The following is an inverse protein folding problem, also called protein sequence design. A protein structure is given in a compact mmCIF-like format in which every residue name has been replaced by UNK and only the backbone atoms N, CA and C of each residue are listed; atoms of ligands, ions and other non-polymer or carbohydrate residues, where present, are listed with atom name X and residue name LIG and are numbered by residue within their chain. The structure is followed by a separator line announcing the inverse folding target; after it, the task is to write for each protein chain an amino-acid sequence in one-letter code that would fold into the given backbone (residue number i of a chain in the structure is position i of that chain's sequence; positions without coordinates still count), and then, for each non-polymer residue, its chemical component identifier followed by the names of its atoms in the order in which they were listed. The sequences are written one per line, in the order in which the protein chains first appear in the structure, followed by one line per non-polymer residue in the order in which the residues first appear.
data_IF_683806849707
#
_entry.id   IF_683806849707
#
_cell.length_a   1.000
_cell.length_b   1.000
_cell.length_c   1.000
_cell.angle_alpha   90.00
_cell.angle_beta   90.00
_cell.angle_gamma   90.00
#
_symmetry.space_group_name_H-M   'P 1'
#
loop_
_entity.id
_entity.type
_entity.pdbx_description
1 polymer ?
#
# COMPACT_ATOMS: atom_id res chain seq x y z
N UNK A 1 -34.39 -18.41 7.80
CA UNK A 1 -35.81 -18.88 8.01
C UNK A 1 -36.89 -18.35 8.46
N UNK A 2 -36.62 -16.89 9.34
CA UNK A 2 -37.67 -16.21 9.38
C UNK A 2 -38.25 -15.25 8.32
N UNK A 3 -37.25 -14.91 7.05
CA UNK A 3 -37.67 -14.33 5.67
C UNK A 3 -38.21 -15.51 4.62
N UNK A 4 -37.91 -16.67 4.84
CA UNK A 4 -38.13 -17.87 3.95
C UNK A 4 -37.54 -17.54 2.55
N UNK A 5 -36.03 -17.25 3.21
CA UNK A 5 -35.10 -16.76 1.83
C UNK A 5 -34.22 -17.29 1.79
N UNK A 6 -33.27 -17.70 0.50
CA UNK A 6 -31.53 -18.05 0.86
C UNK A 6 -30.95 -16.65 1.79
N UNK A 7 -29.78 -17.49 1.64
CA UNK A 7 -28.70 -16.58 2.49
C UNK A 7 -28.62 -15.18 1.48
N UNK A 8 -28.01 -16.15 0.15
CA UNK A 8 -27.55 -15.30 -1.07
C UNK A 8 -28.66 -14.04 -1.54
N UNK A 9 -29.96 -14.07 -1.22
CA UNK A 9 -31.13 -13.35 -1.59
C UNK A 9 -30.81 -11.94 0.33
N UNK A 10 -30.38 -11.93 0.60
CA UNK A 10 -30.23 -11.27 1.67
C UNK A 10 -29.02 -10.23 1.84
N UNK A 11 -29.38 -8.78 2.49
CA UNK A 11 -28.65 -7.90 2.49
C UNK A 11 -28.92 -7.43 3.95
N UNK A 12 -28.09 -6.94 4.39
CA UNK A 12 -28.04 -5.98 5.99
C UNK A 12 -27.31 -4.71 5.38
N UNK A 13 -29.27 -3.90 5.98
CA UNK A 13 -28.98 -2.18 5.53
C UNK A 13 -29.39 -1.27 6.48
N UNK A 14 -28.68 -0.74 7.50
CA UNK A 14 -29.07 0.34 8.48
C UNK A 14 -29.90 -0.63 9.73
N UNK A 15 -29.51 -1.70 10.41
CA UNK A 15 -29.49 -2.42 11.20
C UNK A 15 -31.10 -3.38 11.10
N UNK A 16 -31.20 -3.71 9.76
CA UNK A 16 -32.65 -4.38 9.24
C UNK A 16 -31.58 -5.58 8.24
N UNK A 17 -32.02 -6.51 8.66
CA UNK A 17 -31.17 -8.06 7.58
C UNK A 17 -33.14 -7.57 6.55
N UNK A 18 -33.03 -7.56 5.09
CA UNK A 18 -33.87 -7.58 4.22
C UNK A 18 -33.59 -8.19 3.11
N UNK A 19 -34.62 -9.07 2.33
CA UNK A 19 -34.33 -9.60 1.21
C UNK A 19 -34.09 -8.68 -0.15
N UNK A 20 -33.41 -8.93 -0.98
CA UNK A 20 -33.06 -7.77 -1.88
C UNK A 20 -33.84 -8.09 -3.25
N UNK A 21 -34.21 -6.65 -3.07
CA UNK A 21 -35.64 -6.38 -4.06
C UNK A 21 -37.25 -6.81 -3.62
N UNK A 22 -36.99 -6.99 -1.81
CA UNK A 22 -38.58 -7.15 -1.46
C UNK A 22 -37.85 -6.40 -0.27
N UNK A 23 -37.92 -4.89 -0.02
CA UNK A 23 -37.36 -4.31 1.38
C UNK A 23 -38.51 -4.64 2.67
N UNK A 24 -39.58 -4.65 1.75
CA UNK A 24 -40.52 -4.75 2.84
C UNK A 24 -40.64 -5.78 3.72
N UNK A 25 -39.67 -7.45 3.10
CA UNK A 25 -39.39 -7.76 3.96
C UNK A 25 -38.11 -8.16 5.05
N UNK A 26 -38.34 -7.73 6.16
CA UNK A 26 -37.63 -7.49 6.87
C UNK A 26 -37.59 -7.69 8.21
N UNK A 27 -36.03 -8.01 8.60
CA UNK A 27 -36.46 -7.52 10.44
C UNK A 27 -35.27 -7.16 11.25
N UNK A 28 -35.50 -6.59 12.10
CA UNK A 28 -34.28 -5.90 12.84
C UNK A 28 -33.49 -6.63 13.62
N UNK A 29 -32.43 -6.13 13.31
CA UNK A 29 -31.35 -7.07 14.30
C UNK A 29 -31.92 -6.93 15.68
N UNK A 30 -32.58 -6.30 16.34
CA UNK A 30 -33.20 -6.20 17.74
C UNK A 30 -34.39 -7.72 17.78
N UNK A 31 -35.08 -7.45 16.56
CA UNK A 31 -35.85 -8.67 16.42
C UNK A 31 -34.95 -9.90 16.56
N UNK A 32 -34.05 -9.63 15.56
CA UNK A 32 -33.33 -11.11 15.42
C UNK A 32 -32.76 -11.53 16.52
N UNK A 33 -32.32 -10.43 17.71
CA UNK A 33 -31.53 -11.21 18.63
C UNK A 33 -32.63 -11.80 19.75
N UNK A 34 -33.76 -10.98 20.01
CA UNK A 34 -34.89 -11.54 21.11
C UNK A 34 -35.54 -12.79 20.65
N UNK A 35 -35.52 -13.40 19.38
CA UNK A 35 -35.50 -14.26 18.82
C UNK A 35 -34.78 -15.44 18.74
N UNK A 36 -33.51 -15.08 18.98
CA UNK A 36 -32.18 -15.90 18.92
C UNK A 36 -31.54 -16.22 20.70
N UNK A 37 -32.65 -15.16 21.48
CA UNK A 37 -32.33 -15.47 22.68
C UNK A 37 -32.44 -16.76 23.12
N UNK A 38 -33.56 -17.40 22.57
CA UNK A 38 -34.46 -18.66 23.07
C UNK A 38 -35.70 -18.17 23.92
N UNK A 39 -36.40 -18.66 23.80
CA UNK A 39 -37.54 -19.04 24.54
C UNK A 39 -38.02 -20.29 25.07
N UNK A 40 -38.64 -20.45 25.81
CA UNK A 40 -39.05 -22.38 26.55
C UNK A 40 -40.42 -22.52 25.51
N UNK A 41 -39.86 -23.65 24.80
CA UNK A 41 -40.90 -24.49 23.65
C UNK A 41 -41.02 -23.97 22.50
N UNK A 42 -39.49 -22.97 22.34
CA UNK A 42 -38.95 -22.48 20.66
C UNK A 42 -38.14 -23.31 20.19
N UNK A 43 -37.64 -23.83 19.73
CA UNK A 43 -36.84 -24.96 19.00
C UNK A 43 -35.84 -23.79 17.75
N UNK A 44 -34.65 -24.03 18.06
CA UNK A 44 -34.32 -23.32 16.86
C UNK A 44 -33.62 -24.15 15.63
N UNK A 45 -34.08 -23.99 14.27
CA UNK A 45 -33.60 -25.06 13.21
C UNK A 45 -32.27 -25.64 13.57
N UNK A 46 -31.86 -27.04 12.83
CA UNK A 46 -30.98 -27.76 13.25
C UNK A 46 -29.63 -26.61 12.65
N UNK A 47 -28.68 -26.34 13.76
CA UNK A 47 -27.50 -26.55 12.85
C UNK A 47 -27.29 -24.81 13.46
N UNK A 48 -28.83 -24.69 14.45
CA UNK A 48 -28.06 -22.74 14.92
C UNK A 48 -28.13 -22.87 16.28
N UNK A 49 -27.01 -22.16 16.72
CA UNK A 49 -26.91 -21.84 18.01
C UNK A 49 -27.41 -20.56 18.56
N UNK A 50 -28.05 -20.23 19.87
CA UNK A 50 -28.64 -19.22 20.12
C UNK A 50 -27.39 -17.68 20.17
N UNK A 51 -28.00 -16.84 20.05
CA UNK A 51 -26.97 -15.61 19.99
C UNK A 51 -26.64 -15.16 18.58
N UNK A 52 -26.57 -13.86 18.83
CA UNK A 52 -25.83 -13.02 17.54
C UNK A 52 -24.27 -13.36 17.10
N UNK A 53 -23.94 -14.00 17.73
CA UNK A 53 -22.09 -14.44 17.66
C UNK A 53 -21.96 -14.87 16.64
N UNK A 54 -21.43 -15.23 15.71
CA UNK A 54 -20.53 -16.15 15.19
C UNK A 54 -19.31 -16.33 14.70
N UNK A 55 -18.42 -17.38 14.52
CA UNK A 55 -17.00 -17.38 14.37
C UNK A 55 -16.65 -18.43 13.07
N UNK A 56 -16.05 -17.75 12.47
CA UNK A 56 -15.32 -18.46 11.14
C UNK A 56 -13.80 -18.50 11.23
N UNK A 57 -12.96 -19.50 10.78
CA UNK A 57 -11.85 -19.47 10.10
C UNK A 57 -11.73 -19.58 8.78
N UNK A 58 -10.95 -18.69 8.53
CA UNK A 58 -10.75 -18.59 6.83
C UNK A 58 -8.88 -18.90 6.77
N UNK A 59 -9.21 -19.31 5.36
CA UNK A 59 -7.98 -20.23 5.28
C UNK A 59 -7.50 -19.41 3.79
N UNK A 60 -6.25 -19.09 3.69
CA UNK A 60 -5.96 -18.49 2.86
C UNK A 60 -4.67 -19.82 1.78
N UNK A 61 -4.99 -20.31 0.82
CA UNK A 61 -4.10 -21.27 -0.12
C UNK A 61 -2.78 -20.62 -0.62
N UNK A 62 -2.97 -19.09 -1.01
CA UNK A 62 -2.47 -18.72 -2.01
C UNK A 62 -1.59 -17.00 -1.80
N UNK A 63 -1.08 -16.44 -1.82
CA UNK A 63 -0.65 -14.75 -1.45
C UNK A 63 -0.78 -14.17 -3.09
N UNK A 64 -1.91 -13.36 -2.50
CA UNK A 64 -2.11 -12.52 -3.22
C UNK A 64 -0.89 -10.96 -3.57
N UNK A 65 -0.73 -11.18 -4.74
CA UNK A 65 0.76 -9.84 -4.27
C UNK A 65 -0.19 -9.00 -5.70
N UNK A 66 0.07 -7.58 -5.20
CA UNK A 66 -0.03 -6.83 -5.82
C UNK A 66 0.85 -5.69 -6.78
N UNK A 67 0.18 -5.24 -7.50
CA UNK A 67 1.56 -4.19 -8.79
C UNK A 67 1.40 -2.94 -8.63
N UNK A 68 2.17 -2.37 -9.71
CA UNK A 68 2.25 -1.17 -9.01
C UNK A 68 3.37 -0.61 -10.60
N UNK A 69 3.29 0.44 -10.37
CA UNK A 69 4.12 1.48 -11.83
C UNK A 69 4.43 2.81 -11.45
N UNK A 70 5.30 3.11 -11.14
CA UNK A 70 5.91 4.56 -10.79
C UNK A 70 6.62 5.60 -12.01
N UNK A 71 6.66 6.68 -12.00
CA UNK A 71 7.11 7.35 -13.19
C UNK A 71 7.40 8.66 -12.33
N UNK A 72 8.67 9.15 -12.69
CA UNK A 72 9.43 10.29 -11.31
C UNK A 72 9.96 10.91 -12.58
N UNK A 73 9.79 12.22 -12.73
CA UNK A 73 10.50 13.31 -13.08
C UNK A 73 11.36 14.29 -12.26
N UNK A 74 12.80 14.17 -12.61
CA UNK A 74 13.45 15.05 -11.62
C UNK A 74 14.32 16.21 -12.22
N UNK A 75 14.59 17.34 -11.43
CA UNK A 75 15.68 18.23 -12.13
C UNK A 75 16.98 17.60 -11.61
N UNK A 76 18.46 17.67 -11.81
CA UNK A 76 19.66 17.36 -11.50
C UNK A 76 20.25 18.68 -11.63
N UNK A 77 20.75 18.96 -10.54
CA UNK A 77 22.41 20.13 -10.52
C UNK A 77 23.45 19.77 -10.72
N UNK A 78 24.25 19.57 -11.76
CA UNK A 78 24.95 19.11 -12.41
C UNK A 78 26.25 19.74 -11.75
N UNK A 79 26.24 20.67 -10.70
CA UNK A 79 27.64 21.63 -10.75
C UNK A 79 27.51 21.21 -8.97
N UNK A 80 26.28 20.94 -8.36
CA UNK A 80 26.20 20.57 -7.02
C UNK A 80 25.65 19.12 -6.42
N UNK A 81 25.05 18.58 -7.60
CA UNK A 81 24.62 17.28 -7.44
C UNK A 81 23.20 17.18 -6.69
N UNK A 82 22.81 17.90 -6.69
CA UNK A 82 21.27 18.06 -5.94
C UNK A 82 20.31 17.36 -6.55
N UNK A 83 19.50 17.01 -6.28
CA UNK A 83 18.41 16.36 -7.35
C UNK A 83 17.01 16.67 -7.05
N UNK A 84 16.53 17.17 -7.09
CA UNK A 84 14.95 17.55 -7.37
C UNK A 84 14.00 17.01 -7.96
N UNK A 85 12.73 15.82 -6.88
CA UNK A 85 11.83 15.41 -7.36
C UNK A 85 10.44 16.12 -8.02
N UNK A 86 10.41 16.34 -9.55
CA UNK A 86 9.34 17.34 -10.12
C UNK A 86 8.00 17.49 -9.74
N UNK A 87 8.07 15.57 -9.98
CA UNK A 87 6.85 15.19 -10.17
C UNK A 87 6.91 13.91 -9.66
N UNK A 88 5.71 12.79 -9.17
CA UNK A 88 5.43 11.72 -8.79
C UNK A 88 4.21 11.32 -8.64
N UNK A 89 4.10 10.24 -10.06
CA UNK A 89 2.99 9.66 -10.68
C UNK A 89 3.18 8.06 -10.03
N UNK A 90 2.38 7.16 -9.34
CA UNK A 90 2.03 5.84 -8.80
C UNK A 90 0.83 5.49 -9.13
N UNK A 91 0.62 4.25 -10.10
CA UNK A 91 -0.61 4.24 -10.17
C UNK A 91 0.13 2.09 -9.55
N UNK A 92 -1.37 2.15 -8.45
CA UNK A 92 -1.32 0.74 -7.90
C UNK A 92 -2.42 0.33 -8.07
N UNK A 93 -2.18 -1.48 -8.25
CA UNK A 93 -3.37 -2.62 -8.15
C UNK A 93 -3.40 -2.99 -7.19
N UNK A 94 -4.01 -3.16 -5.56
CA UNK A 94 -4.06 -3.49 -4.53
C UNK A 94 -5.07 -4.37 -4.55
N UNK A 95 -6.10 -4.90 -5.42
CA UNK A 95 -7.23 -5.51 -5.89
C UNK A 95 -7.49 -4.72 -5.03
N UNK A 96 -9.16 -4.95 -4.50
CA UNK A 96 -10.34 -4.29 -3.83
C UNK A 96 -10.20 -3.30 -2.91
N UNK A 97 -9.84 -2.40 -2.69
CA UNK A 97 -9.89 -1.33 -2.13
C UNK A 97 -10.99 -1.03 -0.87
N UNK A 98 -10.07 -1.88 0.65
CA UNK A 98 -11.30 -1.69 1.45
C UNK A 98 -11.58 -0.99 1.87
N UNK A 99 -10.20 -0.11 2.60
CA UNK A 99 -10.57 0.83 2.84
C UNK A 99 -9.65 2.02 2.17
N UNK A 100 -9.79 3.31 1.13
CA UNK A 100 -9.42 3.70 0.57
C UNK A 100 -8.30 5.21 0.96
N UNK A 101 -8.43 5.55 2.29
CA UNK A 101 -7.78 6.30 3.07
C UNK A 101 -6.49 5.16 3.26
N UNK A 102 -6.42 4.69 4.13
CA UNK A 102 -5.48 3.41 4.76
C UNK A 102 -4.39 2.95 3.86
N UNK A 103 -5.57 2.94 2.26
CA UNK A 103 -4.77 2.26 0.93
C UNK A 103 -3.61 3.42 0.84
N UNK A 104 -4.25 4.66 0.50
CA UNK A 104 -3.90 5.64 0.39
C UNK A 104 -2.04 6.26 0.87
N UNK A 105 -2.68 5.96 2.20
CA UNK A 105 -1.63 6.71 3.51
C UNK A 105 -0.40 5.01 3.34
N UNK A 106 -0.71 4.09 3.32
CA UNK A 106 0.64 3.39 2.93
C UNK A 106 1.29 3.24 0.97
N UNK A 107 0.31 3.76 0.00
CA UNK A 107 1.36 4.01 -1.25
C UNK A 107 1.56 5.67 -0.51
N UNK A 108 2.00 6.51 -0.04
CA UNK A 108 2.41 7.46 0.36
C UNK A 108 3.92 7.61 0.87
N UNK A 109 3.72 6.87 2.50
CA UNK A 109 4.36 6.21 3.17
C UNK A 109 5.72 5.29 2.19
N UNK A 110 5.03 4.26 1.74
CA UNK A 110 6.08 3.43 0.90
C UNK A 110 6.89 4.38 0.05
N UNK A 111 6.27 5.16 -0.83
CA UNK A 111 6.73 6.37 -1.74
C UNK A 111 8.20 7.05 -0.79
N UNK A 112 7.77 7.50 0.21
CA UNK A 112 8.43 8.95 0.86
C UNK A 112 9.79 7.62 1.26
N UNK A 113 9.45 6.25 1.81
CA UNK A 113 10.64 5.67 2.62
C UNK A 113 11.19 5.06 1.28
N UNK A 114 10.66 5.15 -0.19
CA UNK A 114 11.59 4.74 -2.01
C UNK A 114 12.63 6.10 -1.39
N UNK A 115 12.09 7.08 -1.30
CA UNK A 115 12.84 7.95 -1.73
C UNK A 115 14.04 8.22 -0.71
N UNK A 116 13.73 8.06 0.37
CA UNK A 116 14.81 8.20 1.69
C UNK A 116 15.48 7.47 0.88
N UNK A 117 15.52 5.98 0.43
CA UNK A 117 16.74 5.08 0.51
C UNK A 117 17.19 4.86 -0.68
N UNK A 118 16.82 5.34 -1.66
CA UNK A 118 17.27 6.56 -2.80
C UNK A 118 18.19 7.53 -2.34
N UNK A 119 17.88 8.43 -1.92
CA UNK A 119 18.53 9.77 -1.68
C UNK A 119 19.11 10.28 -0.40
N UNK A 120 18.91 9.86 0.96
CA UNK A 120 19.13 10.19 1.84
C UNK A 120 19.60 9.36 3.39
N UNK A 121 18.74 7.71 2.85
CA UNK A 121 18.52 7.62 4.44
C UNK A 121 20.29 6.11 4.20
N UNK A 122 21.01 6.65 4.69
CA UNK A 122 22.55 6.11 4.38
C UNK A 122 22.82 5.11 5.87
N UNK A 123 23.18 4.09 5.74
CA UNK A 123 23.77 3.82 7.23
C UNK A 123 24.95 3.23 6.76
N UNK A 124 26.15 4.17 7.38
CA UNK A 124 27.58 3.61 7.39
C UNK A 124 28.04 2.75 8.27
N UNK A 125 29.36 2.19 8.00
CA UNK A 125 30.27 1.35 9.14
C UNK A 125 31.64 1.31 9.15
N UNK A 126 32.40 1.48 9.58
CA UNK A 126 33.73 2.14 9.84
C UNK A 126 34.53 0.42 9.19
N UNK A 127 35.80 0.55 9.03
CA UNK A 127 36.55 -0.46 8.79
C UNK A 127 36.49 -2.12 9.80
N UNK A 128 36.39 -1.45 10.70
CA UNK A 128 36.31 -2.40 11.96
C UNK A 128 34.16 -3.09 12.55
N UNK A 129 33.60 -2.39 11.01
CA UNK A 129 32.04 -2.85 11.37
C UNK A 129 31.45 -2.32 12.23
N UNK A 130 31.57 -1.02 13.14
CA UNK A 130 30.91 0.11 14.04
C UNK A 130 29.96 0.87 12.94
N UNK A 131 28.66 0.85 13.56
CA UNK A 131 28.08 1.98 12.85
C UNK A 131 28.74 3.39 13.19
N UNK A 132 28.88 3.95 12.20
CA UNK A 132 29.16 5.61 11.87
C UNK A 132 27.73 6.70 11.66
N UNK A 133 27.24 6.13 11.67
CA UNK A 133 25.52 6.54 11.25
C UNK A 133 24.93 6.21 12.69
N UNK A 134 25.06 7.19 13.50
CA UNK A 134 24.20 6.97 14.87
C UNK A 134 23.41 7.53 15.73
N UNK A 135 23.08 9.00 14.91
CA UNK A 135 21.88 9.76 15.31
C UNK A 135 21.04 10.44 14.02
N UNK A 136 20.18 11.12 14.35
CA UNK A 136 19.26 11.47 13.33
C UNK A 136 19.79 12.92 12.44
N UNK A 137 21.24 13.12 12.41
CA UNK A 137 21.89 14.14 12.23
C UNK A 137 22.83 13.76 11.43
N UNK A 138 23.37 12.18 11.21
CA UNK A 138 23.63 11.23 10.03
C UNK A 138 22.41 10.28 9.32
N UNK A 139 21.71 9.97 9.88
CA UNK A 139 20.57 9.31 9.26
C UNK A 139 19.50 9.87 8.76
N UNK A 140 19.40 10.22 7.66
CA UNK A 140 18.36 11.81 7.44
C UNK A 140 17.05 10.97 6.70
N UNK A 141 16.12 11.48 7.82
CA UNK A 141 14.97 10.98 6.99
C UNK A 141 14.48 11.75 6.05
N UNK A 142 13.90 11.64 5.25
CA UNK A 142 12.84 12.65 4.34
C UNK A 142 12.23 13.40 4.75
N UNK A 143 12.22 14.64 4.97
CA UNK A 143 10.94 15.30 5.46
C UNK A 143 9.72 15.90 4.63
N UNK A 144 8.87 16.56 4.85
CA UNK A 144 7.73 17.11 3.94
C UNK A 144 8.38 17.68 3.00
N UNK A 145 9.32 18.40 3.04
CA UNK A 145 10.15 19.58 2.00
C UNK A 145 10.80 19.00 0.47
N UNK A 146 10.82 17.74 1.31
CA UNK A 146 11.86 16.78 0.24
C UNK A 146 11.09 16.09 -0.82
N UNK A 147 9.84 15.75 -0.40
CA UNK A 147 9.33 14.99 -1.24
C UNK A 147 7.76 16.05 -2.14
N UNK A 148 7.93 15.61 -3.79
CA UNK A 148 6.25 16.57 -4.09
C UNK A 148 5.00 16.04 -3.56
N UNK A 149 4.18 16.55 -4.09
CA UNK A 149 2.87 16.04 -3.69
C UNK A 149 2.79 14.99 -4.47
N UNK A 150 2.38 13.39 -4.48
CA UNK A 150 1.64 12.47 -4.84
C UNK A 150 1.01 12.81 -5.92
N UNK A 151 0.83 11.90 -7.57
CA UNK A 151 -0.09 12.02 -7.88
C UNK A 151 -0.26 10.35 -8.27
N UNK A 152 -1.08 9.81 -6.56
CA UNK A 152 -1.71 8.35 -6.84
C UNK A 152 -3.10 8.22 -7.86
N UNK A 153 -2.72 7.04 -8.40
CA UNK A 153 -3.51 6.26 -9.22
C UNK A 153 -4.34 4.62 -9.12
N UNK A 154 -4.93 4.15 -9.21
CA UNK A 154 -5.60 3.35 -8.59
C UNK A 154 -5.96 2.41 -10.01
N UNK A 155 -5.92 1.36 -10.12
CA UNK A 155 -6.51 0.39 -11.12
C UNK A 155 -6.95 -1.10 -9.58
N UNK A 156 -7.96 -1.27 -9.62
CA UNK A 156 -8.47 -2.67 -9.25
C UNK A 156 -8.79 -3.74 -9.87
N UNK A 157 -8.10 -4.80 -9.89
CA UNK A 157 -8.15 -6.17 -10.52
C UNK A 157 -8.14 -7.13 -9.35
N UNK A 158 -9.19 -7.15 -8.85
CA UNK A 158 -9.84 -8.01 -7.83
C UNK A 158 -8.65 -9.54 -7.92
N UNK A 159 -7.87 -10.05 -6.62
CA UNK A 159 -7.57 -11.69 -6.52
C UNK A 159 -8.73 -12.39 -6.72
N UNK A 160 -8.76 -13.81 -7.35
CA UNK A 160 -9.54 -14.62 -7.31
C UNK A 160 -9.20 -15.64 -5.64
N UNK A 161 -8.00 -15.33 -5.07
CA UNK A 161 -7.47 -16.37 -4.16
C UNK A 161 -8.07 -15.98 -2.68
N UNK A 162 -9.12 -14.74 -2.78
CA UNK A 162 -9.78 -14.49 -1.36
C UNK A 162 -11.17 -13.69 -1.65
N UNK A 163 -12.22 -13.58 -1.15
CA UNK A 163 -13.50 -13.58 -1.46
C UNK A 163 -13.92 -12.07 -1.19
N UNK A 164 -12.79 -11.25 -0.81
CA UNK A 164 -12.57 -9.72 -1.08
C UNK A 164 -11.91 -9.54 -1.99
N UNK A 165 -11.38 -9.86 -2.53
CA UNK A 165 -10.96 -9.89 -3.99
C UNK A 165 -9.34 -8.32 -3.52
N UNK A 166 -8.89 -8.98 -2.52
CA UNK A 166 -8.29 -7.76 -1.58
C UNK A 166 -6.69 -8.54 -2.25
N UNK A 167 -5.40 -7.71 -2.34
CA UNK A 167 -3.94 -7.76 -2.63
C UNK A 167 -3.28 -7.43 -1.51
N UNK A 168 -1.95 -7.39 -1.23
CA UNK A 168 -0.82 -6.96 -0.31
C UNK A 168 -0.90 -5.26 -0.84
N UNK A 169 -0.75 -4.58 0.12
CA UNK A 169 -0.56 -3.03 -0.01
C UNK A 169 0.13 -2.47 0.87
N UNK A 170 1.14 -3.32 1.78
CA UNK A 170 1.89 -2.77 2.57
C UNK A 170 3.02 -1.94 2.38
N UNK A 171 3.15 -3.18 0.92
CA UNK A 171 5.38 -2.62 0.19
C UNK A 171 4.97 -2.35 -1.33
N UNK A 172 3.45 -1.93 -1.38
CA UNK A 172 3.26 -1.72 -2.93
C UNK A 172 3.99 -0.62 -3.51
N UNK A 173 3.92 0.64 -2.72
CA UNK A 173 4.36 1.87 -2.43
C UNK A 173 5.84 1.92 -2.73
N UNK A 174 6.58 1.40 -1.87
CA UNK A 174 7.97 1.33 -1.62
C UNK A 174 8.63 0.04 -2.46
N UNK A 175 8.71 -0.63 -2.86
CA UNK A 175 8.86 -1.61 -3.54
C UNK A 175 9.93 -1.24 -5.09
N UNK A 176 8.82 -0.15 -5.63
CA UNK A 176 8.82 0.38 -7.41
C UNK A 176 9.74 2.40 -6.96
N UNK A 177 9.67 2.09 -5.67
CA UNK A 177 9.85 4.17 -5.55
C UNK A 177 11.84 4.59 -6.15
N UNK A 178 12.56 3.61 -4.96
CA UNK A 178 14.07 3.54 -5.12
C UNK A 178 14.30 3.54 -6.84
N UNK A 179 13.97 2.12 -7.15
CA UNK A 179 14.20 2.44 -8.50
C UNK A 179 13.92 2.95 -10.08
N UNK A 180 12.56 4.05 -9.41
CA UNK A 180 12.34 4.64 -10.57
C UNK A 180 13.02 6.02 -10.34
N UNK A 181 13.04 6.56 -9.03
CA UNK A 181 14.11 7.58 -8.70
C UNK A 181 15.34 7.22 -9.38
N UNK A 182 16.18 6.41 -9.18
CA UNK A 182 17.62 6.18 -9.64
C UNK A 182 17.64 6.45 -10.82
N UNK A 183 16.64 5.46 -11.71
CA UNK A 183 16.50 5.63 -13.10
C UNK A 183 15.72 7.29 -13.78
N UNK A 184 14.91 7.92 -12.89
CA UNK A 184 14.64 9.12 -13.55
C UNK A 184 16.43 9.97 -13.49
N UNK A 185 17.19 10.02 -12.52
CA UNK A 185 18.19 10.50 -12.32
C UNK A 185 19.28 9.73 -13.75
N UNK A 186 19.24 8.64 -13.76
CA UNK A 186 20.00 8.49 -14.84
C UNK A 186 19.52 8.59 -16.68
N UNK A 187 18.37 8.82 -16.57
CA UNK A 187 18.06 9.59 -17.66
C UNK A 187 18.01 10.90 -17.69
N UNK A 188 18.15 11.86 -16.57
CA UNK A 188 18.65 13.24 -16.45
C UNK A 188 19.95 13.23 -16.60
N UNK A 189 20.39 12.76 -16.24
CA UNK A 189 22.07 12.51 -16.60
C UNK A 189 22.69 11.74 -18.05
N UNK A 190 21.78 11.17 -18.74
CA UNK A 190 22.06 10.36 -20.18
C UNK A 190 23.06 11.27 -21.29
N UNK A 191 23.17 12.05 -21.13
CA UNK A 191 24.31 13.23 -21.63
C UNK A 191 25.66 13.25 -21.04
N UNK A 192 25.87 12.18 -19.80
CA UNK A 192 26.94 12.42 -19.11
C UNK A 192 27.06 11.05 -19.02
N UNK A 193 26.10 9.92 -19.72
CA UNK A 193 26.44 8.26 -19.34
C UNK A 193 26.76 8.19 -17.97
N UNK A 194 25.94 8.47 -16.91
CA UNK A 194 26.05 8.01 -15.64
C UNK A 194 25.56 6.80 -15.27
N UNK A 195 25.98 6.42 -14.84
CA UNK A 195 25.00 4.72 -14.05
C UNK A 195 25.40 4.98 -12.33
N UNK A 196 24.28 4.57 -11.66
CA UNK A 196 24.37 4.64 -10.25
C UNK A 196 24.10 2.97 -10.27
N UNK A 197 25.20 2.27 -9.21
CA UNK A 197 25.42 1.06 -8.74
C UNK A 197 25.18 1.06 -7.26
N UNK A 198 25.03 1.88 -6.35
CA UNK A 198 24.91 1.77 -5.08
C UNK A 198 24.03 3.28 -4.88
N UNK A 199 23.11 2.62 -3.63
CA UNK A 199 21.94 3.79 -2.97
C UNK A 199 21.87 3.94 -1.73
N UNK A 200 21.85 4.86 -0.42
CA UNK A 200 21.63 6.29 -1.33
C UNK A 200 22.12 6.73 -2.30
N UNK A 201 21.91 7.79 -3.41
CA UNK A 201 22.52 8.09 -4.18
C UNK A 201 23.24 9.55 -3.83
N UNK A 202 24.55 9.98 -3.31
CA UNK A 202 24.71 11.17 -2.79
C UNK A 202 25.21 12.33 -3.29
N UNK A 203 24.78 13.68 -3.20
CA UNK A 203 25.24 14.33 -4.09
C UNK A 203 26.73 14.46 -4.56
N UNK A 204 27.87 14.42 -3.85
CA UNK A 204 29.36 14.60 -4.00
C UNK A 204 29.51 13.51 -5.06
N UNK A 205 28.58 12.42 -4.83
CA UNK A 205 29.11 11.09 -5.77
C UNK A 205 28.48 10.84 -7.07
N UNK A 206 27.35 11.75 -7.64
CA UNK A 206 26.99 12.48 -8.54
C UNK A 206 27.73 13.05 -9.30
N UNK A 207 28.38 14.50 -8.59
CA UNK A 207 29.15 15.40 -8.82
C UNK A 207 30.36 14.85 -9.68
N UNK A 208 30.87 13.63 -8.85
CA UNK A 208 32.27 12.84 -9.43
C UNK A 208 31.81 12.06 -10.15
N UNK A 209 30.50 10.89 -10.00
CA UNK A 209 30.03 10.66 -11.62
C UNK A 209 29.91 11.27 -13.18
N UNK A 210 29.12 12.62 -12.69
CA UNK A 210 29.20 13.20 -13.66
C UNK A 210 30.63 14.00 -14.49
N UNK A 211 31.65 14.01 -13.59
CA UNK A 211 32.89 14.29 -13.81
C UNK A 211 33.90 13.13 -14.71
N UNK A 212 33.54 12.03 -14.23
CA UNK A 212 34.25 10.75 -15.04
C UNK A 212 33.76 10.94 -16.40
N UNK A 213 32.65 10.93 -16.90
CA UNK A 213 32.51 11.20 -18.10
C UNK A 213 32.06 9.56 -18.44
N UNK A 214 31.74 9.34 -19.71
CA UNK A 214 31.49 7.47 -19.93
C UNK A 214 32.78 7.22 -19.79
N UNK A 215 32.49 5.80 -18.64
CA UNK A 215 33.44 5.11 -19.01
C UNK A 215 33.79 4.29 -20.10
N UNK A 216 34.85 4.75 -21.51
CA UNK A 216 35.06 4.16 -22.22
C UNK A 216 35.08 2.40 -22.32
#
# INVERSE_FOLDING_TARGET
HLLEAAEEDLEIVGGEVRVVGAPQLAVTLGELARVLKGAPGYGFPQGMDPGLEASATFRVDQLAYSNACHVVEVEVDIETGGVRILRYIALQDAGRRVNPLIVEGQVHGGIAHGVGNALLEWMGYDAGGQPVTTTFADYLLPTATDLPNFETLYKESPSPHNPLGVKGVGEVGVIPAAAAVISAIEDALSPFAVRISQMPVMPHELVELIAKGPTG
#
